data_IF_117574236091
#
_entry.id   IF_117574236091
#
_cell.length_a   1.000
_cell.length_b   1.000
_cell.length_c   1.000
_cell.angle_alpha   90.00
_cell.angle_beta   90.00
_cell.angle_gamma   90.00
#
_symmetry.space_group_name_H-M   'P 1'
#
loop_
_entity.id
_entity.type
_entity.pdbx_description
1 polymer ?
#
# COMPACT_ATOMS: atom_id res chain seq x y z
N UNK A 1 -25.94 -3.07 0.51
CA UNK A 1 -25.17 -4.32 -0.14
C UNK A 1 -24.86 -5.15 1.23
N UNK A 2 -24.67 -6.64 0.96
CA UNK A 2 -24.57 -7.18 2.37
C UNK A 2 -22.80 -7.61 2.64
N UNK A 3 -22.49 -7.64 3.52
CA UNK A 3 -21.22 -8.08 4.52
C UNK A 3 -21.48 -8.64 5.32
N UNK A 4 -20.50 -9.67 5.45
CA UNK A 4 -19.80 -10.52 6.67
C UNK A 4 -18.99 -9.71 7.60
N UNK A 5 -19.41 -9.23 8.05
CA UNK A 5 -19.14 -8.03 9.46
C UNK A 5 -19.91 -8.26 11.00
N UNK A 6 -19.28 -8.83 11.83
CA UNK A 6 -20.35 -8.51 13.13
C UNK A 6 -20.46 -7.06 13.53
N UNK A 7 -19.17 -6.39 13.59
CA UNK A 7 -19.25 -5.04 13.85
C UNK A 7 -18.81 -3.78 13.53
N UNK A 8 -19.08 -2.72 12.55
CA UNK A 8 -18.12 -2.62 11.17
C UNK A 8 -17.14 -1.81 12.14
N UNK A 9 -17.46 -1.11 13.33
CA UNK A 9 -15.91 -0.69 14.41
C UNK A 9 -14.97 -1.55 14.72
N UNK A 10 -15.28 -2.98 14.48
CA UNK A 10 -14.25 -3.60 14.86
C UNK A 10 -13.79 -4.33 14.02
N UNK A 11 -14.31 -4.26 12.84
CA UNK A 11 -14.16 -5.33 11.42
C UNK A 11 -12.80 -5.58 11.40
N UNK A 12 -11.79 -3.82 11.68
CA UNK A 12 -10.38 -3.84 11.19
C UNK A 12 -9.79 -4.82 11.92
N UNK A 13 -9.85 -4.81 13.25
CA UNK A 13 -9.38 -6.03 14.49
C UNK A 13 -9.84 -7.24 14.49
N UNK A 14 -11.09 -7.56 14.62
CA UNK A 14 -11.74 -8.79 13.55
C UNK A 14 -10.59 -9.15 12.47
N UNK A 15 -10.67 -8.66 11.45
CA UNK A 15 -9.75 -9.47 10.60
C UNK A 15 -8.24 -9.68 10.60
N UNK A 16 -7.59 -8.52 11.24
CA UNK A 16 -6.52 -8.77 12.02
C UNK A 16 -6.17 -10.26 12.90
N UNK A 17 -7.06 -10.06 13.54
CA UNK A 17 -7.18 -11.05 14.50
C UNK A 17 -7.39 -12.83 13.64
N UNK A 18 -7.76 -12.70 12.39
CA UNK A 18 -7.83 -13.71 11.18
C UNK A 18 -6.57 -13.56 11.05
N UNK A 19 -6.13 -12.89 10.36
CA UNK A 19 -4.60 -13.06 9.86
C UNK A 19 -3.76 -13.93 11.18
N UNK A 20 -3.73 -13.11 12.49
CA UNK A 20 -2.76 -14.12 13.29
C UNK A 20 -3.21 -15.16 13.78
N UNK A 21 -4.59 -15.43 13.76
CA UNK A 21 -5.34 -17.21 13.80
C UNK A 21 -4.87 -17.77 12.54
N UNK A 22 -4.88 -17.32 11.72
CA UNK A 22 -4.44 -18.44 10.44
C UNK A 22 -3.08 -18.03 10.00
N UNK A 23 -2.55 -17.57 10.02
CA UNK A 23 -0.61 -17.19 10.71
C UNK A 23 -0.23 -17.03 12.24
N UNK A 24 0.36 -18.12 12.78
CA UNK A 24 0.29 -18.04 14.46
C UNK A 24 1.71 -17.63 14.49
N UNK A 25 2.64 -17.18 13.25
CA UNK A 25 3.93 -16.77 13.25
C UNK A 25 3.95 -15.56 13.51
N UNK A 26 3.02 -14.72 13.28
CA UNK A 26 2.86 -13.06 13.05
C UNK A 26 2.11 -12.79 14.17
N UNK A 27 2.47 -11.70 14.65
CA UNK A 27 2.56 -11.04 15.85
C UNK A 27 1.36 -9.99 15.95
N UNK A 28 0.31 -9.76 16.11
CA UNK A 28 -0.18 -9.21 16.40
C UNK A 28 -0.82 -8.15 17.69
N UNK A 29 0.03 -6.73 17.18
CA UNK A 29 -0.53 -5.99 18.21
C UNK A 29 -2.32 -5.34 18.26
N UNK A 30 -2.68 -5.35 18.99
CA UNK A 30 -4.01 -4.92 19.00
C UNK A 30 -4.44 -3.78 19.19
N UNK A 31 -3.34 -2.88 20.01
CA UNK A 31 -4.29 -1.89 20.56
C UNK A 31 -3.52 -0.77 19.61
N UNK A 32 -2.87 -1.28 18.62
CA UNK A 32 -2.21 -0.08 17.50
C UNK A 32 -2.41 -0.53 15.82
N UNK A 33 -3.12 -1.93 15.75
CA UNK A 33 -3.68 -2.39 14.75
C UNK A 33 -2.13 -2.88 13.89
N UNK A 34 -0.78 -3.27 14.22
CA UNK A 34 0.44 -3.63 13.77
C UNK A 34 0.12 -5.32 13.41
N UNK A 35 0.91 -5.74 12.77
CA UNK A 35 1.24 -6.93 12.28
C UNK A 35 3.21 -7.47 12.47
N UNK A 36 3.38 -8.04 12.96
CA UNK A 36 4.93 -7.89 13.01
C UNK A 36 5.78 -9.85 12.36
N UNK A 37 6.42 -9.72 11.88
CA UNK A 37 7.04 -10.53 11.25
C UNK A 37 7.40 -11.73 12.59
N UNK A 38 7.56 -12.58 12.62
CA UNK A 38 8.42 -13.40 13.12
C UNK A 38 9.98 -13.08 13.59
N UNK A 39 10.75 -13.50 14.64
CA UNK A 39 11.84 -13.24 15.12
C UNK A 39 12.70 -11.91 14.18
N UNK A 40 12.14 -10.83 14.91
CA UNK A 40 12.74 -9.49 14.35
C UNK A 40 13.77 -9.66 14.47
N UNK A 41 14.69 -10.45 15.96
CA UNK A 41 15.98 -10.28 15.96
C UNK A 41 16.53 -10.61 14.53
N UNK A 42 16.26 -11.21 13.40
CA UNK A 42 16.85 -11.61 12.17
C UNK A 42 17.13 -10.37 11.76
N UNK A 43 16.92 -9.15 12.04
CA UNK A 43 16.76 -7.95 11.21
C UNK A 43 18.02 -7.40 11.84
N UNK A 44 18.72 -7.73 12.41
CA UNK A 44 19.73 -7.08 13.54
C UNK A 44 20.68 -6.26 12.54
N UNK A 45 21.23 -7.04 11.37
CA UNK A 45 21.89 -6.24 10.34
C UNK A 45 21.41 -6.00 8.90
N UNK A 46 19.93 -6.52 8.91
CA UNK A 46 19.24 -6.11 7.43
C UNK A 46 18.08 -5.04 7.82
N UNK A 47 17.58 -4.41 6.14
CA UNK A 47 17.18 -3.42 6.42
C UNK A 47 15.62 -3.70 6.59
N UNK A 48 15.08 -3.30 7.02
CA UNK A 48 13.60 -3.40 7.97
C UNK A 48 12.43 -2.44 6.93
N UNK A 49 11.57 -3.25 6.55
CA UNK A 49 10.30 -2.57 5.64
C UNK A 49 9.39 -2.37 6.36
N UNK A 50 8.81 -1.14 6.49
CA UNK A 50 7.36 -0.90 7.01
C UNK A 50 6.54 -0.80 6.01
N UNK A 51 5.28 -1.12 5.84
CA UNK A 51 4.42 -0.58 5.02
C UNK A 51 2.72 -0.28 6.23
N UNK A 52 1.63 0.46 5.34
CA UNK A 52 0.57 0.61 5.62
C UNK A 52 -0.63 1.43 5.19
N UNK A 53 -1.14 1.62 5.94
CA UNK A 53 -2.80 2.36 4.76
C UNK A 53 -4.05 2.27 5.13
N UNK A 54 -5.06 2.93 4.65
CA UNK A 54 -6.57 2.40 4.63
C UNK A 54 -6.40 0.96 5.32
N UNK A 55 -7.31 0.71 6.34
CA UNK A 55 -7.43 -1.22 5.94
C UNK A 55 -8.98 -1.14 4.61
N UNK A 56 -9.58 -2.81 4.22
CA UNK A 56 -10.20 -2.84 3.00
C UNK A 56 -9.73 -2.92 1.87
N UNK A 57 -8.63 -3.01 1.93
CA UNK A 57 -7.58 -3.58 0.62
C UNK A 57 -6.56 -5.13 1.01
N UNK A 58 -7.42 -5.85 1.67
CA UNK A 58 -6.75 -6.98 2.11
C UNK A 58 -6.53 -8.16 0.81
N UNK A 59 -5.24 -8.60 0.63
CA UNK A 59 -4.18 -8.99 1.43
C UNK A 59 -3.47 -7.77 2.05
N UNK A 60 -3.42 -6.32 1.66
CA UNK A 60 -2.73 -5.17 1.74
C UNK A 60 -3.03 -4.80 3.16
N UNK A 61 -2.25 -4.40 4.02
CA UNK A 61 -0.80 -4.60 3.82
C UNK A 61 0.13 -5.81 4.75
N UNK A 62 -0.95 -6.27 5.90
CA UNK A 62 -0.82 -7.13 6.35
C UNK A 62 -0.47 -8.68 5.76
N UNK A 63 -0.91 -9.01 4.81
CA UNK A 63 -0.56 -10.58 4.20
C UNK A 63 0.45 -10.24 3.09
N UNK A 64 1.40 -9.33 3.90
CA UNK A 64 2.30 -9.09 3.06
C UNK A 64 4.24 -9.20 4.17
N UNK A 65 3.52 -9.51 5.15
CA UNK A 65 4.56 -9.38 6.38
C UNK A 65 5.44 -10.83 6.50
N UNK A 66 6.51 -10.60 6.74
CA UNK A 66 7.60 -11.78 6.29
C UNK A 66 8.85 -12.01 5.71
N UNK A 67 9.56 -12.63 5.51
CA UNK A 67 10.78 -12.96 4.93
C UNK A 67 10.91 -11.95 3.31
N UNK A 68 11.56 -11.34 2.99
CA UNK A 68 11.73 -11.46 1.82
C UNK A 68 10.80 -9.42 1.18
N UNK A 69 9.81 -9.96 2.65
CA UNK A 69 8.83 -8.41 1.83
C UNK A 69 8.95 -7.49 3.29
N UNK A 70 7.63 -7.17 4.43
CA UNK A 70 7.65 -6.11 5.33
C UNK A 70 7.94 -7.09 6.44
N UNK A 71 8.96 -6.44 7.02
CA UNK A 71 8.96 -6.72 8.62
C UNK A 71 7.70 -6.51 9.74
N UNK A 72 6.54 -4.97 9.48
CA UNK A 72 5.50 -4.87 9.51
C UNK A 72 5.02 -4.21 8.96
N UNK A 73 3.58 -4.32 9.46
CA UNK A 73 2.14 -3.59 8.47
C UNK A 73 1.03 -2.69 9.38
N UNK A 74 1.07 -1.52 9.16
CA UNK A 74 0.59 -0.61 10.15
C UNK A 74 -1.34 -0.64 9.22
N UNK A 75 -2.09 -1.11 9.82
CA UNK A 75 -3.45 -1.18 10.01
C UNK A 75 -4.17 0.46 10.21
N UNK A 76 -5.08 1.17 9.16
CA UNK A 76 -5.75 2.13 9.29
C UNK A 76 -7.17 1.89 9.84
N UNK A 77 -7.95 2.92 9.65
CA UNK A 77 -9.90 2.45 9.69
C UNK A 77 -9.86 2.45 8.22
N UNK A 78 -10.59 1.85 7.86
CA UNK A 78 -11.61 1.71 6.33
C UNK A 78 -11.16 2.97 5.84
N UNK A 79 -10.41 2.52 4.62
CA UNK A 79 -10.17 3.71 4.14
C UNK A 79 -9.57 4.69 4.32
N UNK A 80 -8.87 4.73 5.88
CA UNK A 80 -8.16 6.22 6.51
C UNK A 80 -6.56 5.48 6.64
N UNK A 81 -6.35 6.46 6.29
CA UNK A 81 -4.71 6.70 7.00
C UNK A 81 -4.37 5.87 8.40
N UNK A 82 -3.51 5.52 8.59
CA UNK A 82 -3.08 4.80 10.18
C UNK A 82 -2.68 6.03 11.33
N UNK A 83 -3.07 6.08 12.12
CA UNK A 83 -2.70 7.11 13.08
C UNK A 83 -0.95 7.01 13.14
N UNK A 84 -0.40 8.45 13.40
CA UNK A 84 0.90 8.25 13.37
C UNK A 84 1.62 7.83 14.59
N UNK A 85 0.60 7.87 15.73
CA UNK A 85 1.23 6.83 16.41
C UNK A 85 0.98 5.67 16.53
N UNK A 86 0.31 4.94 15.76
CA UNK A 86 0.54 3.90 15.11
C UNK A 86 1.69 3.13 14.74
N UNK A 87 2.06 4.07 13.62
CA UNK A 87 3.43 4.01 12.79
C UNK A 87 4.57 4.26 13.86
N UNK A 88 4.25 5.02 14.45
CA UNK A 88 5.52 5.47 15.52
C UNK A 88 5.82 4.23 16.26
N UNK A 89 4.74 3.12 16.53
CA UNK A 89 4.67 2.19 17.73
C UNK A 89 5.68 0.84 16.59
N UNK A 90 5.20 0.54 15.33
CA UNK A 90 5.87 -0.45 14.63
C UNK A 90 7.64 -0.02 14.38
N UNK A 91 7.61 1.54 14.31
CA UNK A 91 8.94 2.04 13.72
C UNK A 91 9.82 1.70 15.36
N UNK A 92 9.22 2.14 16.40
CA UNK A 92 10.05 1.53 17.39
C UNK A 92 10.32 0.03 18.19
N UNK A 93 9.28 -0.60 17.59
CA UNK A 93 9.18 -2.28 17.40
C UNK A 93 10.19 -3.22 17.09
N UNK A 94 10.58 -2.69 15.48
CA UNK A 94 11.11 -2.89 14.45
C UNK A 94 12.44 -2.41 14.80
N UNK A 95 12.83 -1.05 15.28
CA UNK A 95 14.35 -0.60 15.56
C UNK A 95 14.74 -1.10 16.68
N UNK A 96 14.13 -1.78 17.87
CA UNK A 96 14.31 -2.38 18.93
C UNK A 96 15.34 -3.91 18.51
N UNK A 97 14.92 -3.98 17.51
CA UNK A 97 15.72 -5.03 16.91
C UNK A 97 16.61 -5.21 15.26
N UNK A 98 17.15 -3.66 15.36
CA UNK A 98 17.39 -3.53 14.00
C UNK A 98 18.63 -2.68 14.21
N UNK A 99 19.39 -3.03 15.02
CA UNK A 99 21.15 -2.31 15.64
C UNK A 99 21.23 -1.36 13.89
N UNK A 100 22.02 -2.13 13.00
CA UNK A 100 22.57 -1.54 11.97
C UNK A 100 21.97 -1.51 10.27
N UNK A 101 20.84 -2.35 10.04
CA UNK A 101 20.10 -2.16 8.69
C UNK A 101 19.24 -1.05 8.64
N UNK A 102 18.95 -0.29 9.40
CA UNK A 102 17.95 0.51 9.17
C UNK A 102 16.38 0.58 8.48
N UNK A 103 15.83 1.00 8.57
CA UNK A 103 14.58 0.94 8.00
C UNK A 103 14.19 1.84 6.51
N UNK A 104 13.04 1.10 5.72
CA UNK A 104 12.86 2.19 4.71
C UNK A 104 11.32 1.71 5.15
N UNK A 105 10.47 2.92 4.84
CA UNK A 105 9.26 3.04 4.87
C UNK A 105 8.85 2.40 3.61
N UNK A 106 7.58 2.67 2.94
CA UNK A 106 7.00 2.19 2.12
C UNK A 106 5.59 2.91 2.17
N UNK A 107 5.40 3.90 1.69
CA UNK A 107 3.95 4.99 1.64
C UNK A 107 3.24 5.32 0.53
N UNK A 108 2.24 4.37 0.55
CA UNK A 108 1.12 4.91 -0.59
C UNK A 108 0.86 6.42 -0.78
N UNK A 109 0.70 7.06 -1.84
CA UNK A 109 0.87 8.33 -1.92
C UNK A 109 -0.68 8.73 -1.99
N UNK A 110 -1.05 8.86 -0.39
CA UNK A 110 -2.39 9.52 -0.47
C UNK A 110 -1.56 10.79 0.70
N UNK A 111 -2.58 11.93 0.89
CA UNK A 111 -2.70 12.81 1.88
C UNK A 111 -2.56 12.27 3.12
N UNK A 112 -3.49 11.86 3.72
CA UNK A 112 -3.23 11.21 4.74
C UNK A 112 -2.10 10.51 5.25
N UNK A 113 -2.10 9.20 4.60
CA UNK A 113 -0.55 8.59 4.40
C UNK A 113 1.07 9.46 4.31
N UNK A 114 1.20 9.93 3.91
CA UNK A 114 2.19 10.80 3.65
C UNK A 114 2.46 11.67 4.79
N UNK A 115 1.32 12.16 5.34
CA UNK A 115 1.50 13.61 6.68
C UNK A 115 1.38 12.24 7.69
N UNK A 116 1.04 11.61 8.19
CA UNK A 116 0.98 10.40 9.21
C UNK A 116 2.35 9.63 9.32
N UNK A 117 2.77 9.16 7.75
CA UNK A 117 4.18 8.54 7.64
C UNK A 117 5.20 9.80 7.83
N UNK A 118 5.16 10.48 7.29
CA UNK A 118 6.05 11.51 7.76
C UNK A 118 6.31 12.22 8.94
N UNK A 119 5.29 12.37 9.97
CA UNK A 119 5.18 12.68 11.30
C UNK A 119 6.50 11.42 11.98
N UNK A 120 5.63 10.28 11.87
CA UNK A 120 6.31 9.07 12.53
C UNK A 120 7.96 9.10 12.29
N UNK A 121 8.43 9.36 10.56
CA UNK A 121 9.64 9.49 10.44
C UNK A 121 10.81 10.37 10.83
N UNK A 122 9.72 11.47 10.87
CA UNK A 122 10.26 12.76 11.50
C UNK A 122 11.30 12.50 12.87
N UNK A 123 9.80 11.78 14.14
CA UNK A 123 10.40 11.13 15.30
C UNK A 123 11.37 10.46 15.59
N UNK A 124 11.32 9.68 14.43
CA UNK A 124 12.14 8.46 14.38
C UNK A 124 13.43 8.94 14.33
N UNK A 125 13.71 9.63 13.20
CA UNK A 125 14.69 9.87 12.93
C UNK A 125 15.41 11.06 13.80
N UNK A 126 15.03 12.03 14.77
CA UNK A 126 15.49 12.90 15.58
C UNK A 126 15.43 11.82 16.67
N UNK A 127 15.01 10.82 16.73
CA UNK A 127 15.54 9.88 18.12
C UNK A 127 16.81 9.19 18.00
N UNK A 128 17.43 9.35 15.89
CA UNK A 128 18.61 8.68 16.25
C UNK A 128 18.38 7.22 15.19
N UNK A 129 16.94 6.55 15.11
CA UNK A 129 16.57 5.92 14.02
C UNK A 129 16.82 6.05 12.35
N UNK A 130 17.91 5.10 12.19
CA UNK A 130 18.28 5.03 10.25
C UNK A 130 16.97 4.84 10.28
N UNK A 131 16.20 5.85 9.17
CA UNK A 131 15.06 5.61 8.51
C UNK A 131 14.83 6.41 7.51
N UNK A 132 14.66 5.74 6.06
CA UNK A 132 14.24 6.65 5.13
C UNK A 132 12.75 6.31 4.46
N UNK A 133 12.60 6.66 3.65
CA UNK A 133 10.79 6.35 2.81
C UNK A 133 11.22 6.16 1.12
N UNK A 134 10.50 5.77 0.89
CA UNK A 134 9.72 6.00 -0.73
C UNK A 134 8.22 6.19 -1.00
N UNK A 135 7.65 6.83 -1.35
CA UNK A 135 6.41 7.57 -1.26
C UNK A 135 5.87 6.84 -3.04
N UNK A 136 5.21 6.10 -2.85
CA UNK A 136 4.64 5.10 -4.24
C UNK A 136 3.26 5.86 -4.68
N UNK A 137 3.62 5.99 -6.13
CA UNK A 137 2.74 7.03 -7.13
C UNK A 137 2.58 6.39 -8.18
N UNK A 138 2.44 5.36 -8.29
CA UNK A 138 2.56 4.66 -9.67
C UNK A 138 1.19 4.72 -10.65
N UNK A 139 0.05 5.19 -9.92
CA UNK A 139 -1.11 5.62 -10.70
C UNK A 139 -1.13 6.85 -11.66
N UNK A 140 -1.52 6.36 -12.72
CA UNK A 140 -1.16 6.73 -14.21
C UNK A 140 -2.94 7.11 -14.89
N UNK A 141 -3.70 6.36 -14.28
CA UNK A 141 -5.39 6.99 -14.52
C UNK A 141 -5.16 7.75 -14.83
N UNK A 142 -4.97 9.07 -13.73
CA UNK A 142 -5.09 10.05 -13.62
C UNK A 142 -4.74 11.15 -14.85
N UNK A 143 -5.03 12.28 -15.29
CA UNK A 143 -4.52 13.08 -16.48
C UNK A 143 -3.69 14.14 -15.19
N UNK A 144 -2.64 14.53 -15.95
CA UNK A 144 -2.15 15.73 -14.64
C UNK A 144 -2.68 16.92 -14.77
N UNK A 145 -3.93 17.30 -15.31
CA UNK A 145 -4.20 18.34 -15.22
C UNK A 145 -5.33 18.12 -13.75
N UNK A 146 -5.97 16.68 -13.48
CA UNK A 146 -6.94 16.23 -12.72
C UNK A 146 -6.44 15.92 -11.16
N UNK A 147 -5.01 15.96 -11.20
CA UNK A 147 -4.66 15.35 -10.26
C UNK A 147 -4.61 15.86 -8.71
N UNK A 148 -5.02 15.53 -7.49
CA UNK A 148 -5.23 16.78 -6.25
C UNK A 148 -3.40 17.04 -5.89
N UNK A 149 -3.60 17.78 -4.60
CA UNK A 149 -2.34 18.41 -4.36
C UNK A 149 -1.15 17.15 -4.37
N UNK A 150 -1.17 16.07 -3.53
CA UNK A 150 -0.69 14.79 -3.31
C UNK A 150 0.16 14.10 -4.67
N UNK A 151 -0.52 14.57 -5.94
CA UNK A 151 -0.39 14.31 -7.28
C UNK A 151 -1.30 12.19 -7.67
N UNK A 152 0.29 12.03 -8.25
CA UNK A 152 -0.54 10.68 -8.79
C UNK A 152 -0.69 9.72 -7.24
N UNK A 153 -1.71 8.74 -7.35
CA UNK A 153 -2.18 8.23 -6.11
C UNK A 153 -1.35 6.54 -6.34
N UNK A 154 -0.96 6.42 -5.01
CA UNK A 154 -0.35 4.83 -5.27
C UNK A 154 -1.20 3.59 -4.99
N UNK A 155 -1.01 2.91 -6.14
CA UNK A 155 -2.22 1.52 -5.64
C UNK A 155 -0.87 0.44 -6.04
N UNK A 156 -1.43 -0.72 -6.97
CA UNK A 156 -0.93 -2.07 -6.48
C UNK A 156 0.50 -2.45 -6.80
N UNK A 157 0.79 -1.17 -7.48
CA UNK A 157 2.23 -1.16 -7.83
C UNK A 157 3.06 -1.62 -6.93
N UNK A 158 2.76 -0.82 -5.84
CA UNK A 158 3.11 -0.42 -4.05
C UNK A 158 4.18 -2.33 -3.90
N UNK A 159 3.16 -3.16 -4.43
CA UNK A 159 3.41 -4.79 -4.27
C UNK A 159 5.30 -4.85 -4.85
N UNK A 160 5.68 -4.88 -5.87
CA UNK A 160 6.40 -4.85 -7.01
C UNK A 160 7.78 -4.15 -5.93
N UNK A 161 7.61 -3.05 -5.21
CA UNK A 161 8.31 -1.95 -4.50
C UNK A 161 8.97 -2.71 -3.36
N UNK A 162 7.93 -3.06 -2.79
CA UNK A 162 7.31 -4.33 -1.40
C UNK A 162 8.69 -5.88 -2.13
N UNK A 163 8.27 -6.05 -2.37
CA UNK A 163 9.05 -7.58 -3.09
C UNK A 163 9.85 -7.30 -3.23
N UNK A 164 10.34 -6.14 -4.29
CA UNK A 164 11.97 -6.49 -4.79
C UNK A 164 13.10 -5.74 -3.40
N UNK A 165 12.74 -4.57 -2.70
CA UNK A 165 13.47 -4.19 -2.02
C UNK A 165 13.48 -5.19 -0.58
N UNK A 166 12.17 -5.64 -0.23
CA UNK A 166 12.14 -6.74 0.33
C UNK A 166 13.36 -7.76 0.39
N UNK A 167 13.63 -8.31 -0.96
CA UNK A 167 14.58 -9.39 -1.71
C UNK A 167 15.81 -8.92 -1.43
N UNK A 168 16.37 -7.82 -1.66
CA UNK A 168 17.54 -7.22 -1.77
C UNK A 168 18.04 -7.40 0.15
N UNK A 169 16.88 -6.64 0.85
CA UNK A 169 16.96 -6.58 2.45
C UNK A 169 17.53 -7.79 2.89
N UNK A 170 16.84 -8.67 2.35
CA UNK A 170 17.20 -10.08 2.79
C UNK A 170 18.91 -10.49 2.54
N UNK A 171 19.14 -10.11 1.53
CA UNK A 171 20.53 -10.32 0.72
C UNK A 171 21.67 -9.63 1.78
N UNK A 172 21.35 -8.68 2.61
CA UNK A 172 21.98 -7.86 3.58
C UNK A 172 22.85 -6.48 2.70
N UNK A 173 21.72 -6.39 1.35
CA UNK A 173 22.04 -4.78 0.48
C UNK A 173 21.76 -3.85 1.66
N UNK A 174 22.39 -2.70 1.95
CA UNK A 174 22.84 -1.00 2.80
C UNK A 174 21.03 -0.65 2.41
N UNK A 175 21.02 0.00 3.59
CA UNK A 175 19.75 1.14 3.23
C UNK A 175 19.28 1.55 2.06
N UNK A 176 21.03 2.40 1.60
CA UNK A 176 20.95 3.26 0.33
C UNK A 176 20.49 2.20 -0.93
N UNK A 177 20.92 1.51 -1.23
CA UNK A 177 21.26 0.51 -2.10
C UNK A 177 19.62 -0.12 -2.32
N UNK A 178 19.12 -0.55 -1.49
CA UNK A 178 17.69 -0.88 -0.96
C UNK A 178 16.40 0.12 -1.63
N UNK A 179 17.16 1.31 -1.14
CA UNK A 179 15.94 2.70 -1.06
C UNK A 179 16.28 3.15 -2.55
N UNK A 180 17.61 2.97 -3.58
CA UNK A 180 17.84 3.58 -4.74
C UNK A 180 17.20 2.65 -5.48
N UNK A 181 16.98 1.42 -5.31
CA UNK A 181 16.47 0.09 -5.82
C UNK A 181 15.48 -0.04 -5.46
N UNK A 182 14.49 0.65 -4.71
CA UNK A 182 12.86 0.71 -4.31
C UNK A 182 12.49 2.12 -5.27
N UNK A 183 13.25 3.43 -5.65
CA UNK A 183 13.20 4.57 -6.84
C UNK A 183 12.80 4.31 -8.18
N UNK A 184 14.10 2.95 -8.36
CA UNK A 184 14.49 2.39 -9.39
C UNK A 184 13.03 1.96 -10.13
N UNK A 185 12.82 0.95 -9.24
CA UNK A 185 11.40 0.02 -9.40
C UNK A 185 10.22 1.51 -9.90
N UNK A 186 10.27 1.95 -9.23
CA UNK A 186 8.93 3.11 -8.73
C UNK A 186 8.72 3.74 -10.33
N UNK A 187 10.08 4.09 -10.66
CA UNK A 187 10.14 4.93 -11.93
C UNK A 187 9.97 4.39 -13.36
N UNK A 188 9.91 1.92 -13.09
CA UNK A 188 9.77 1.66 -13.93
C UNK A 188 8.28 1.19 -13.36
N UNK A 189 7.51 1.11 -13.04
CA UNK A 189 5.85 0.65 -12.84
C UNK A 189 4.99 2.05 -12.90
N UNK A 190 3.35 1.61 -13.96
CA UNK A 190 2.57 2.26 -13.91
C UNK A 190 1.63 1.26 -13.46
N UNK A 191 0.66 1.98 -12.87
CA UNK A 191 -0.92 1.11 -12.62
C UNK A 191 -2.01 1.62 -13.51
N UNK A 192 -3.03 1.44 -14.20
CA UNK A 192 -4.12 2.00 -14.76
C UNK A 192 -5.42 1.23 -13.65
N UNK A 193 -6.18 1.96 -13.49
CA UNK A 193 -7.36 1.35 -12.52
C UNK A 193 -8.65 1.40 -13.64
N UNK A 194 -10.05 0.78 -13.27
CA UNK A 194 -11.04 0.65 -14.14
C UNK A 194 -12.36 0.14 -13.02
N UNK A 195 -13.12 1.01 -12.64
CA UNK A 195 -14.07 0.56 -11.33
C UNK A 195 -15.74 0.19 -12.41
N UNK A 196 -15.85 -0.97 -12.38
CA UNK A 196 -17.43 -1.20 -12.61
C UNK A 196 -18.46 -1.37 -11.44
N UNK A 197 -18.02 -1.06 -10.39
CA UNK A 197 -19.03 -0.50 -9.71
C UNK A 197 -18.29 0.34 -8.30
N UNK A 198 -19.16 1.40 -7.50
CA UNK A 198 -18.14 2.22 -6.60
C UNK A 198 -18.24 0.97 -5.40
N UNK A 199 -17.66 1.65 -4.55
CA UNK A 199 -17.29 0.85 -3.73
C UNK A 199 -17.71 1.14 -2.02
N UNK A 200 -18.13 0.16 -1.35
CA UNK A 200 -19.05 0.87 -0.31
C UNK A 200 -18.20 0.83 1.35
N UNK A 201 -18.33 1.09 2.54
CA UNK A 201 -17.96 0.92 3.60
C UNK A 201 -19.13 -0.36 3.93
N UNK A 202 -18.59 -1.52 4.78
CA UNK A 202 -19.59 -2.50 5.23
C UNK A 202 -20.93 -1.41 6.07
N UNK A 203 -22.33 -2.41 5.80
CA UNK A 203 -23.57 -1.02 6.22
C UNK A 203 -23.45 0.17 5.38
N UNK A 204 -23.02 0.81 4.91
CA UNK A 204 -23.04 1.64 3.87
C UNK A 204 -23.57 1.91 2.31
N UNK A 205 -24.63 2.69 2.02
CA UNK A 205 -24.44 2.72 0.49
C UNK A 205 -23.28 2.75 -0.17
N UNK A 206 -23.43 2.77 -1.14
CA UNK A 206 -22.19 3.37 -2.70
C UNK A 206 -21.81 4.51 -2.08
N UNK A 207 -20.40 4.87 -2.32
CA UNK A 207 -19.78 6.26 -2.01
C UNK A 207 -20.43 7.09 -3.50
N UNK A 208 -21.00 6.61 -4.91
CA UNK A 208 -21.27 6.99 -6.00
C UNK A 208 -22.09 6.12 -6.55
N UNK A 209 -22.84 6.58 -7.71
CA UNK A 209 -23.59 5.42 -8.89
C UNK A 209 -22.97 5.59 -10.03
N UNK A 210 -22.95 4.68 -10.61
CA UNK A 210 -22.78 4.39 -12.02
C UNK A 210 -23.99 3.55 -12.50
N UNK A 211 -24.15 4.05 -14.09
CA UNK A 211 -25.46 3.24 -14.49
C UNK A 211 -24.85 1.71 -14.53
N UNK A 212 -26.40 1.00 -14.73
CA UNK A 212 -25.98 -0.38 -15.18
C UNK A 212 -24.50 -0.86 -16.48
N UNK A 213 -24.52 0.30 -17.20
CA UNK A 213 -23.96 0.30 -18.56
C UNK A 213 -22.74 1.44 -18.81
N UNK A 214 -22.67 1.67 -17.25
CA UNK A 214 -21.02 2.83 -16.93
C UNK A 214 -20.05 2.12 -16.20
N UNK A 215 -19.02 2.09 -16.04
CA UNK A 215 -17.64 2.37 -15.81
C UNK A 215 -16.66 3.64 -15.30
N UNK A 216 -15.99 3.22 -14.54
CA UNK A 216 -15.05 4.81 -14.12
C UNK A 216 -14.04 4.61 -14.16
N UNK A 217 -13.22 5.21 -14.99
CA UNK A 217 -11.91 5.07 -15.31
C UNK A 217 -10.89 5.98 -14.24
N UNK A 218 -9.77 5.20 -13.33
CA UNK A 218 -8.96 5.65 -12.74
C UNK A 218 -9.70 5.92 -11.35
N UNK A 219 -10.70 5.15 -10.75
CA UNK A 219 -11.54 4.86 -9.70
C UNK A 219 -10.17 4.68 -8.80
N UNK A 220 -10.27 5.41 -7.57
CA UNK A 220 -9.31 4.77 -6.50
C UNK A 220 -9.53 3.93 -5.43
N UNK A 221 -7.98 3.05 -5.02
CA UNK A 221 -9.08 2.44 -3.95
C UNK A 221 -9.38 2.67 -2.75
N UNK A 222 -9.96 4.05 -2.31
CA UNK A 222 -11.29 4.03 -1.34
C UNK A 222 -12.48 4.24 -1.63
N UNK A 223 -12.71 4.56 -2.88
CA UNK A 223 -13.91 4.84 -3.94
C UNK A 223 -13.97 6.51 -3.68
N UNK A 224 -13.06 6.63 -4.01
CA UNK A 224 -12.53 8.16 -4.86
C UNK A 224 -12.70 8.03 -6.20
N UNK A 225 -13.45 9.12 -6.59
CA UNK A 225 -14.49 8.65 -8.10
C UNK A 225 -12.80 8.97 -8.79
N UNK A 226 -13.46 8.31 -10.41
CA UNK A 226 -12.22 8.40 -11.01
C UNK A 226 -12.29 9.75 -12.21
N UNK A 227 -11.60 9.82 -12.94
CA UNK A 227 -11.32 11.03 -13.57
C UNK A 227 -12.65 10.80 -14.54
N UNK A 228 -13.55 10.16 -15.36
CA UNK A 228 -14.32 9.74 -16.46
C UNK A 228 -15.10 8.88 -16.26
N UNK A 229 -16.34 8.77 -16.59
CA UNK A 229 -17.08 7.86 -16.44
C UNK A 229 -17.60 7.69 -18.20
N UNK A 230 -17.57 6.57 -18.45
CA UNK A 230 -17.82 5.93 -19.90
C UNK A 230 -18.60 4.22 -19.80
N UNK A 231 -19.02 5.01 -21.49
CA UNK A 231 -20.21 3.28 -21.13
C UNK A 231 -18.99 1.97 -21.26
N UNK A 232 -19.66 0.88 -20.47
CA UNK A 232 -19.02 -0.22 -20.58
C UNK A 232 -18.27 -0.71 -22.26
N UNK A 233 -17.96 -1.16 -21.87
CA UNK A 233 -17.53 -1.93 -23.68
C UNK A 233 -16.79 -3.55 -23.56
N UNK A 234 -16.78 -3.84 -24.68
CA UNK A 234 -16.32 -5.32 -24.51
C UNK A 234 -14.25 -5.62 -23.65
N UNK A 235 -14.19 -6.02 -22.50
CA UNK A 235 -13.39 -5.68 -22.37
C UNK A 235 -11.81 -5.79 -22.63
N UNK A 236 -11.40 -6.66 -24.29
CA UNK A 236 -10.53 -5.81 -25.07
C UNK A 236 -10.23 -4.62 -25.34
N UNK A 237 -11.69 -3.76 -25.49
CA UNK A 237 -11.40 -2.25 -25.78
C UNK A 237 -10.93 -1.66 -24.72
N UNK A 238 -11.36 -2.12 -23.50
CA UNK A 238 -11.05 -1.02 -21.90
C UNK A 238 -9.23 -1.35 -21.78
N UNK A 239 -9.36 -2.63 -22.15
CA UNK A 239 -7.53 -2.69 -22.08
C UNK A 239 -6.45 -2.42 -23.13
N UNK A 240 -7.37 -2.26 -24.29
CA UNK A 240 -6.67 -1.03 -25.49
C UNK A 240 -6.59 0.10 -25.03
N UNK A 241 -7.69 0.69 -24.18
CA UNK A 241 -7.93 2.15 -23.87
C UNK A 241 -6.56 2.02 -22.72
N UNK A 242 -6.71 1.83 -21.93
CA UNK A 242 -5.65 1.88 -20.58
C UNK A 242 -4.12 1.85 -21.31
N UNK A 243 -3.98 0.54 -22.49
CA UNK A 243 -2.65 0.90 -22.80
C UNK A 243 -2.08 1.72 -23.66
N UNK A 244 -3.10 2.38 -24.42
CA UNK A 244 -2.48 3.80 -25.09
C UNK A 244 -2.29 5.00 -24.61
N UNK A 245 -2.94 5.30 -22.88
CA UNK A 245 -2.62 5.93 -22.21
C UNK A 245 -0.96 6.19 -22.24
N UNK A 246 -0.71 7.66 -22.28
CA UNK A 246 0.66 7.32 -22.18
C UNK A 246 1.72 7.87 -20.86
N UNK A 247 1.89 6.24 -20.85
CA UNK A 247 3.38 5.73 -19.84
C UNK A 247 4.20 6.13 -20.00
N UNK A 248 4.20 6.45 -18.96
CA UNK A 248 5.86 7.58 -18.61
C UNK A 248 7.46 6.42 -18.75
N UNK A 249 6.52 4.94 -18.79
CA UNK A 249 7.66 3.78 -18.86
C UNK A 249 7.91 3.40 -20.67
N UNK A 250 9.30 3.89 -21.22
CA UNK A 250 9.42 3.20 -22.49
C UNK A 250 9.81 1.75 -22.33
N UNK A 251 8.91 1.06 -22.72
CA UNK A 251 8.51 -0.37 -22.95
C UNK A 251 9.80 -0.67 -23.82
N UNK A 252 10.84 -0.95 -22.93
CA UNK A 252 12.06 -1.84 -23.75
C UNK A 252 11.78 -3.17 -23.05
N UNK A 253 11.47 -4.02 -24.09
CA UNK A 253 11.46 -5.34 -24.19
C UNK A 253 10.93 -6.67 -23.03
N UNK A 254 10.50 -5.87 -21.38
CA UNK A 254 9.70 -6.77 -20.86
C UNK A 254 8.51 -6.54 -20.08
N UNK A 255 7.52 -6.61 -19.68
CA UNK A 255 6.45 -6.42 -19.09
C UNK A 255 5.75 -7.41 -18.50
N UNK A 256 5.69 -6.76 -16.72
CA UNK A 256 4.54 -8.07 -16.18
C UNK A 256 3.43 -7.36 -15.45
N UNK A 257 2.38 -7.46 -16.49
CA UNK A 257 1.04 -7.70 -16.10
C UNK A 257 0.18 -8.14 -14.62
N UNK A 258 -0.18 -7.46 -13.69
CA UNK A 258 -1.30 -7.50 -12.67
C UNK A 258 -2.50 -7.20 -12.92
N UNK A 259 -3.36 -8.69 -13.15
CA UNK A 259 -4.81 -8.05 -12.63
C UNK A 259 -5.08 -8.08 -11.45
N UNK A 260 -5.20 -7.16 -10.99
CA UNK A 260 -6.14 -7.42 -9.68
C UNK A 260 -7.46 -6.94 -9.50
N UNK A 261 -8.18 -7.58 -9.06
CA UNK A 261 -9.33 -7.23 -8.52
C UNK A 261 -9.56 -7.21 -7.21
N UNK A 262 -10.74 -6.28 -6.48
CA UNK A 262 -10.90 -6.34 -5.41
C UNK A 262 -12.80 -6.49 -5.52
#
# INVERSE_FOLDING_TARGET
MKSLVNDVKNAVTESLFGVSFAFPQLEYQVSHKVILMPNLEDRKHKVSLICGGGSGHEPFSAGYVGNGMLAAAVAGSIYAAPPSVHISYAIERVSQHNSTGGILMVVPNYTGDCLNFGIAIQKASQNGIKITEVIVNDDCSIPKEEQGVAGKRGLTGIIFVMKIAGALAEKGLSLEDVTKTAHDVLQNIATYSVGLTACAIPGQPLMFELAEDEIEVGQGIHGEAGYEKMKLKPCSEIVVCAMRYPWRVEIQLQLLLIISER
#
